data_IF_533428175499
#
_entry.id   IF_533428175499
#
_cell.length_a   1.000
_cell.length_b   1.000
_cell.length_c   1.000
_cell.angle_alpha   90.00
_cell.angle_beta   90.00
_cell.angle_gamma   90.00
#
_symmetry.space_group_name_H-M   'P 1'
#
loop_
_entity.id
_entity.type
_entity.pdbx_description
1 polymer ?
#
# COMPACT_ATOMS: atom_id res chain seq x y z
N UNK A 1 -20.26 33.25 12.85
CA UNK A 1 -20.79 31.59 13.41
C UNK A 1 -19.95 30.48 12.65
N UNK A 2 -19.67 29.56 14.20
CA UNK A 2 -18.70 28.37 13.40
C UNK A 2 -19.66 27.54 12.75
N UNK A 3 -19.07 27.16 11.59
CA UNK A 3 -19.76 25.98 10.84
C UNK A 3 -19.09 24.44 11.64
N UNK A 4 -20.48 24.19 11.93
CA UNK A 4 -20.84 22.55 12.23
C UNK A 4 -20.15 21.91 11.49
N UNK A 5 -19.53 21.13 12.01
CA UNK A 5 -18.77 19.96 11.24
C UNK A 5 -19.93 18.62 10.86
N UNK A 6 -20.17 18.15 9.86
CA UNK A 6 -21.09 16.91 10.05
C UNK A 6 -20.35 15.81 9.38
N UNK A 7 -20.34 15.37 10.78
CA UNK A 7 -19.02 13.59 10.85
C UNK A 7 -19.83 12.10 10.41
N UNK A 8 -21.53 12.33 10.61
CA UNK A 8 -22.13 11.11 10.65
C UNK A 8 -22.59 10.68 9.29
N UNK A 9 -22.69 9.87 8.55
CA UNK A 9 -23.10 9.14 7.40
C UNK A 9 -24.36 8.58 7.66
N UNK A 10 -25.37 8.70 6.69
CA UNK A 10 -26.44 7.67 6.48
C UNK A 10 -26.36 7.44 5.25
N UNK A 11 -26.52 5.88 5.02
CA UNK A 11 -26.72 4.91 3.65
C UNK A 11 -28.14 4.77 3.63
N UNK A 12 -28.65 5.54 2.26
CA UNK A 12 -29.86 4.98 1.93
C UNK A 12 -30.09 4.22 0.88
N UNK A 13 -30.81 2.91 0.57
CA UNK A 13 -30.46 1.66 -0.37
C UNK A 13 -31.84 2.53 -1.35
N UNK A 14 -31.47 2.47 -2.59
CA UNK A 14 -32.66 2.87 -3.67
C UNK A 14 -32.10 1.86 -4.88
N UNK A 15 -33.09 1.79 -6.15
CA UNK A 15 -33.21 0.84 -7.01
C UNK A 15 -32.23 1.94 -8.02
N UNK A 16 -31.21 1.33 -9.16
CA UNK A 16 -30.54 1.62 -9.99
C UNK A 16 -31.30 2.80 -10.54
N UNK A 17 -32.37 2.63 -11.23
CA UNK A 17 -32.39 3.93 -12.20
C UNK A 17 -32.83 5.51 -11.20
N UNK A 18 -33.57 5.27 -10.27
CA UNK A 18 -33.73 6.52 -9.13
C UNK A 18 -31.85 7.00 -8.76
N UNK A 19 -31.25 5.70 -8.32
CA UNK A 19 -29.83 6.35 -8.68
C UNK A 19 -28.68 7.03 -9.52
N UNK A 20 -29.29 6.42 -10.86
CA UNK A 20 -29.45 7.25 -11.93
C UNK A 20 -29.66 8.55 -12.07
N UNK A 21 -30.97 8.62 -12.12
CA UNK A 21 -31.41 10.16 -12.49
C UNK A 21 -31.23 10.62 -11.19
N UNK A 22 -30.48 10.66 -9.72
CA UNK A 22 -30.41 12.02 -8.72
C UNK A 22 -28.73 11.97 -8.96
N UNK A 23 -28.11 10.73 -10.07
CA UNK A 23 -26.55 11.43 -10.47
C UNK A 23 -26.52 12.45 -11.62
N UNK A 24 -27.58 12.33 -12.34
CA UNK A 24 -27.89 13.04 -13.65
C UNK A 24 -28.06 14.39 -13.17
N UNK A 25 -29.14 14.52 -11.97
CA UNK A 25 -29.80 15.89 -11.65
C UNK A 25 -28.71 16.70 -10.75
N UNK A 26 -27.57 16.18 -10.18
CA UNK A 26 -26.53 16.17 -9.38
C UNK A 26 -25.83 17.20 -10.23
N UNK A 27 -25.38 16.16 -11.15
CA UNK A 27 -24.20 16.54 -11.99
C UNK A 27 -24.91 18.34 -13.12
N UNK A 28 -26.06 18.03 -13.19
CA UNK A 28 -27.15 19.55 -14.10
C UNK A 28 -26.50 20.92 -13.25
N UNK A 29 -26.77 20.17 -11.74
CA UNK A 29 -26.99 21.42 -10.41
C UNK A 29 -25.34 21.52 -10.30
N UNK A 30 -24.05 21.30 -11.00
CA UNK A 30 -22.93 21.31 -10.68
C UNK A 30 -22.65 20.31 -8.82
N UNK A 31 -23.14 19.77 -8.64
CA UNK A 31 -23.03 19.57 -7.11
C UNK A 31 -22.57 17.93 -6.80
N UNK A 32 -22.13 17.85 -5.57
CA UNK A 32 -21.89 16.47 -5.52
C UNK A 32 -23.67 15.82 -5.11
N UNK A 33 -23.59 14.14 -5.44
CA UNK A 33 -24.66 13.69 -5.21
C UNK A 33 -25.31 13.74 -3.37
N UNK A 34 -24.21 14.02 -2.73
CA UNK A 34 -24.99 14.51 -1.04
C UNK A 34 -24.87 15.28 -1.32
N UNK A 35 -24.20 16.80 -1.68
CA UNK A 35 -25.10 18.18 -1.84
C UNK A 35 -26.01 18.03 -2.45
N UNK A 36 -26.56 17.59 -3.33
CA UNK A 36 -27.64 18.05 -4.11
C UNK A 36 -29.08 17.33 -2.97
N UNK A 37 -28.87 16.29 -2.69
CA UNK A 37 -29.84 15.61 -1.76
C UNK A 37 -29.60 16.49 -0.26
N UNK A 38 -28.87 16.87 0.18
CA UNK A 38 -28.97 17.88 1.66
C UNK A 38 -29.62 19.21 0.90
N UNK A 39 -29.53 19.59 0.01
CA UNK A 39 -30.12 21.35 -1.08
C UNK A 39 -31.86 20.78 -0.61
N UNK A 40 -32.56 19.30 -0.98
CA UNK A 40 -33.70 19.15 -1.15
C UNK A 40 -34.03 19.16 0.05
N UNK A 41 -33.36 18.42 1.22
CA UNK A 41 -34.06 17.73 2.21
C UNK A 41 -33.52 19.03 3.27
N UNK A 42 -32.66 19.41 3.58
CA UNK A 42 -32.24 20.71 4.65
C UNK A 42 -32.26 22.08 4.51
N UNK A 43 -33.15 22.51 3.52
CA UNK A 43 -33.32 23.73 3.46
C UNK A 43 -32.19 24.22 3.53
N UNK A 44 -31.55 24.94 1.92
CA UNK A 44 -30.11 25.35 1.58
C UNK A 44 -28.81 25.19 2.64
N UNK A 45 -28.70 24.11 3.12
CA UNK A 45 -27.35 23.80 3.66
C UNK A 45 -26.84 23.02 2.45
N UNK A 46 -25.96 23.34 1.43
CA UNK A 46 -25.28 22.60 0.51
C UNK A 46 -24.63 22.91 1.45
N UNK A 47 -23.02 22.18 0.88
CA UNK A 47 -21.77 22.39 1.37
C UNK A 47 -20.99 23.52 0.10
N UNK A 48 -21.51 23.17 -0.48
CA UNK A 48 -21.27 23.19 -2.27
C UNK A 48 -19.57 22.84 -2.33
N UNK A 49 -19.07 21.81 -1.72
CA UNK A 49 -18.07 20.76 -2.15
C UNK A 49 -17.76 20.49 -3.33
N UNK A 50 -16.95 20.53 -4.09
CA UNK A 50 -16.68 19.55 -5.25
C UNK A 50 -16.75 18.22 -4.99
N UNK A 51 -17.69 17.44 -6.26
CA UNK A 51 -17.77 16.21 -6.55
C UNK A 51 -15.77 15.42 -6.20
N UNK A 52 -15.62 14.44 -5.39
CA UNK A 52 -14.01 13.90 -4.78
C UNK A 52 -13.91 13.24 -6.35
N UNK A 53 -12.75 14.08 -7.15
CA UNK A 53 -12.70 12.98 -8.06
C UNK A 53 -11.61 11.66 -7.71
N UNK A 54 -11.43 11.08 -8.37
CA UNK A 54 -11.03 9.35 -8.03
C UNK A 54 -8.95 9.89 -8.48
N UNK A 55 -8.49 10.39 -7.99
CA UNK A 55 -6.88 10.69 -8.40
C UNK A 55 -6.96 9.53 -9.17
N UNK A 56 -6.12 10.13 -10.32
CA UNK A 56 -5.10 9.22 -11.20
C UNK A 56 -4.22 8.34 -10.71
N UNK A 57 -4.43 7.03 -11.29
CA UNK A 57 -3.66 6.40 -10.71
C UNK A 57 -2.20 6.67 -11.26
N UNK A 58 -1.44 6.43 -10.29
CA UNK A 58 0.27 6.75 -10.78
C UNK A 58 0.96 5.26 -11.42
N UNK A 59 1.09 5.22 -12.43
CA UNK A 59 1.57 4.39 -13.13
C UNK A 59 3.32 4.44 -12.61
N UNK A 60 3.49 3.49 -11.60
CA UNK A 60 4.70 3.43 -11.00
C UNK A 60 5.82 3.26 -12.16
N UNK A 61 7.03 3.54 -12.08
CA UNK A 61 7.88 3.38 -13.10
C UNK A 61 9.04 2.23 -12.51
N UNK A 62 9.05 1.42 -13.36
CA UNK A 62 9.64 0.07 -12.87
C UNK A 62 10.98 -0.35 -13.57
N UNK A 63 11.77 0.88 -14.16
CA UNK A 63 12.83 1.17 -15.02
C UNK A 63 13.62 0.58 -14.35
N UNK A 64 13.80 0.84 -12.97
CA UNK A 64 14.58 0.84 -11.70
C UNK A 64 14.16 -0.20 -10.86
N UNK A 65 13.46 -1.29 -11.10
CA UNK A 65 13.09 -2.40 -10.13
C UNK A 65 14.13 -3.56 -9.98
N UNK A 66 14.95 -3.58 -8.86
CA UNK A 66 15.75 -4.63 -8.68
C UNK A 66 15.02 -5.76 -9.05
N UNK A 67 15.65 -7.01 -9.06
CA UNK A 67 15.07 -8.33 -9.73
C UNK A 67 13.82 -8.63 -8.57
N UNK A 68 12.59 -8.78 -8.79
CA UNK A 68 11.82 -9.17 -8.05
C UNK A 68 11.85 -10.41 -7.17
N UNK A 69 13.05 -11.40 -7.94
CA UNK A 69 13.38 -12.46 -7.08
C UNK A 69 14.39 -12.58 -5.97
N UNK A 70 15.21 -11.53 -6.39
CA UNK A 70 16.57 -10.89 -5.36
C UNK A 70 15.55 -10.54 -4.25
N UNK A 71 14.35 -9.47 -4.15
CA UNK A 71 13.80 -8.90 -3.19
C UNK A 71 13.01 -9.65 -2.47
N UNK A 72 12.39 -10.81 -3.00
CA UNK A 72 11.88 -11.71 -2.37
C UNK A 72 12.32 -12.61 -1.07
N UNK A 73 13.94 -12.60 -1.63
CA UNK A 73 14.36 -13.47 -1.11
C UNK A 73 15.00 -12.77 0.25
N UNK A 74 15.63 -11.40 -0.47
CA UNK A 74 15.57 -10.42 0.92
C UNK A 74 14.89 -10.26 2.11
N UNK A 75 13.53 -9.51 1.05
CA UNK A 75 12.27 -10.16 2.05
C UNK A 75 12.41 -11.20 3.04
N UNK A 76 12.41 -12.51 2.50
CA UNK A 76 12.71 -13.67 3.22
C UNK A 76 13.70 -13.84 4.45
N UNK A 77 14.36 -13.36 4.17
CA UNK A 77 15.67 -13.35 5.53
C UNK A 77 15.32 -12.30 6.26
N UNK A 78 15.09 -11.15 5.73
CA UNK A 78 14.37 -9.71 6.88
C UNK A 78 13.39 -10.23 7.67
N UNK A 79 12.53 -11.23 6.84
CA UNK A 79 11.79 -11.56 7.89
C UNK A 79 11.74 -12.95 9.11
N UNK A 80 12.62 -13.39 8.66
CA UNK A 80 13.34 -14.25 9.52
C UNK A 80 14.29 -13.69 10.53
N UNK A 81 14.92 -12.79 10.55
CA UNK A 81 15.61 -12.21 11.57
C UNK A 81 14.98 -11.31 12.56
N UNK A 82 13.55 -10.77 12.02
CA UNK A 82 12.55 -10.15 13.10
C UNK A 82 11.45 -11.35 13.43
N UNK A 83 11.72 -12.41 13.34
CA UNK A 83 11.24 -13.54 13.77
C UNK A 83 11.80 -14.38 14.85
N UNK A 84 13.16 -14.28 14.89
CA UNK A 84 14.01 -14.34 15.96
C UNK A 84 14.58 -13.18 16.90
N UNK A 85 14.23 -11.39 16.40
CA UNK A 85 14.05 -10.56 17.43
C UNK A 85 12.42 -10.46 18.25
N UNK A 86 11.78 -11.07 17.88
CA UNK A 86 10.46 -11.37 18.41
C UNK A 86 10.12 -12.70 19.44
N UNK A 87 10.82 -13.38 19.27
CA UNK A 87 11.38 -14.40 20.09
C UNK A 87 12.13 -14.12 21.85
N UNK A 88 13.03 -13.80 21.22
CA UNK A 88 14.26 -13.31 22.13
C UNK A 88 13.28 -12.25 22.80
N UNK A 89 12.52 -11.20 22.42
CA UNK A 89 11.61 -10.25 23.04
C UNK A 89 10.67 -10.97 24.03
N UNK A 90 10.03 -12.00 23.43
CA UNK A 90 9.23 -12.72 24.16
C UNK A 90 9.94 -13.60 25.74
N UNK A 91 10.83 -14.20 25.14
CA UNK A 91 11.66 -14.52 26.56
C UNK A 91 12.01 -13.59 27.51
N UNK A 92 12.24 -12.55 26.89
CA UNK A 92 12.40 -11.57 28.14
C UNK A 92 11.39 -11.49 28.95
N UNK A 93 10.71 -11.21 28.02
CA UNK A 93 9.11 -10.73 28.93
C UNK A 93 8.57 -11.75 29.47
N UNK A 94 9.07 -12.92 29.80
CA UNK A 94 8.50 -14.07 30.35
C UNK A 94 9.27 -14.35 31.15
N UNK A 95 10.09 -13.66 31.58
CA UNK A 95 11.11 -13.85 32.53
C UNK A 95 11.93 -15.09 31.96
N UNK A 96 12.26 -16.14 30.56
CA UNK A 96 13.01 -17.28 30.38
C UNK A 96 14.43 -16.26 30.03
N UNK A 97 15.17 -17.71 30.81
CA UNK A 97 16.76 -17.85 30.35
C UNK A 97 16.78 -17.83 28.23
N UNK A 98 17.57 -16.80 28.26
CA UNK A 98 17.96 -16.78 26.56
C UNK A 98 19.19 -16.94 26.56
N UNK A 99 20.02 -17.49 26.12
CA UNK A 99 21.14 -17.85 25.99
C UNK A 99 21.57 -16.85 24.64
N UNK A 100 22.10 -15.63 25.03
CA UNK A 100 21.97 -14.67 24.21
C UNK A 100 23.63 -14.55 23.85
N UNK A 101 24.60 -14.93 24.13
CA UNK A 101 25.38 -15.19 23.60
C UNK A 101 25.23 -16.27 22.30
N UNK A 102 25.08 -17.38 22.60
CA UNK A 102 24.97 -18.39 21.55
C UNK A 102 24.15 -17.90 20.27
N UNK A 103 22.96 -17.00 20.69
CA UNK A 103 22.51 -16.37 19.76
C UNK A 103 23.11 -15.72 18.58
N UNK A 104 24.15 -14.57 19.31
CA UNK A 104 24.83 -13.89 18.70
C UNK A 104 25.93 -14.69 18.11
N UNK A 105 26.58 -15.44 18.58
CA UNK A 105 27.90 -16.24 18.33
C UNK A 105 27.17 -16.64 16.96
N UNK A 106 25.91 -17.60 16.70
CA UNK A 106 25.64 -17.85 15.61
C UNK A 106 24.88 -17.37 14.64
N UNK A 107 24.54 -16.10 14.79
CA UNK A 107 24.12 -14.84 14.23
C UNK A 107 25.97 -14.59 13.28
N UNK A 108 26.26 -14.67 14.22
CA UNK A 108 27.53 -13.94 13.67
C UNK A 108 28.61 -15.01 12.91
N UNK A 109 28.63 -16.07 12.81
CA UNK A 109 28.63 -17.55 11.84
C UNK A 109 28.04 -17.28 10.71
N UNK A 110 27.09 -17.30 10.64
CA UNK A 110 26.05 -17.11 9.59
C UNK A 110 26.33 -15.91 8.93
N UNK A 111 26.50 -14.44 9.06
CA UNK A 111 27.26 -13.86 8.83
C UNK A 111 28.72 -13.19 8.28
N UNK A 112 29.36 -14.51 8.36
CA UNK A 112 30.85 -14.87 8.35
C UNK A 112 30.74 -15.49 7.02
N UNK A 113 30.53 -16.82 7.33
CA UNK A 113 29.50 -17.85 6.30
C UNK A 113 29.15 -16.94 4.82
N UNK A 114 28.42 -15.97 5.03
CA UNK A 114 27.55 -15.40 4.13
C UNK A 114 28.54 -14.33 3.25
N UNK A 115 29.44 -13.33 4.11
CA UNK A 115 30.58 -12.72 3.57
C UNK A 115 31.58 -13.84 2.88
N UNK A 116 31.91 -14.93 2.74
CA UNK A 116 32.49 -15.98 1.99
C UNK A 116 31.93 -16.06 1.09
N UNK A 117 30.73 -16.08 0.84
CA UNK A 117 29.72 -17.19 -0.36
C UNK A 117 29.59 -15.54 -1.48
N UNK A 118 29.58 -14.67 -0.82
CA UNK A 118 29.00 -13.72 -1.76
C UNK A 118 30.04 -13.08 -2.56
N UNK A 119 31.54 -13.48 -2.57
CA UNK A 119 32.18 -12.97 -3.58
C UNK A 119 32.61 -14.12 -4.41
N UNK A 120 31.90 -15.72 -4.47
CA UNK A 120 31.71 -16.55 -5.09
C UNK A 120 30.55 -17.07 -6.07
N UNK A 121 29.46 -15.67 -5.81
CA UNK A 121 28.73 -16.34 -6.83
C UNK A 121 28.99 -15.78 -7.88
N UNK A 122 28.39 -16.20 -9.12
CA UNK A 122 28.14 -15.57 -10.50
C UNK A 122 27.70 -14.17 -10.62
N UNK A 123 28.42 -13.45 -11.53
CA UNK A 123 28.04 -11.96 -11.76
C UNK A 123 26.64 -11.38 -11.98
N UNK A 124 25.69 -10.62 -11.52
CA UNK A 124 24.74 -10.68 -11.71
C UNK A 124 24.09 -10.60 -13.25
N UNK A 125 23.13 -11.26 -14.03
CA UNK A 125 22.50 -11.39 -15.39
C UNK A 125 22.72 -9.88 -16.00
N UNK A 126 23.04 -9.95 -17.15
CA UNK A 126 22.65 -8.60 -17.31
C UNK A 126 21.67 -8.29 -17.78
N UNK A 127 21.07 -6.84 -17.35
CA UNK A 127 19.44 -6.41 -17.95
C UNK A 127 19.23 -6.52 -19.44
N UNK A 128 18.50 -7.91 -20.03
CA UNK A 128 18.12 -8.17 -21.25
C UNK A 128 17.49 -6.68 -21.72
N UNK A 129 18.77 -6.25 -22.09
CA UNK A 129 17.77 -4.89 -23.13
C UNK A 129 16.86 -5.49 -23.78
N UNK A 130 15.40 -5.05 -23.69
CA UNK A 130 13.82 -5.37 -25.17
C UNK A 130 14.81 -4.97 -25.75
N UNK A 131 15.51 -5.18 -27.25
CA UNK A 131 15.35 -5.24 -28.23
C UNK A 131 14.20 -4.47 -28.63
N UNK A 132 13.78 -3.48 -28.84
CA UNK A 132 12.88 -2.86 -29.66
C UNK A 132 12.13 -3.99 -30.79
N UNK A 133 11.34 -4.93 -30.49
CA UNK A 133 10.88 -5.03 -32.06
C UNK A 133 10.13 -4.13 -33.06
N UNK A 134 10.38 -3.62 -33.22
CA UNK A 134 10.31 -2.74 -34.50
C UNK A 134 10.09 -3.74 -35.82
N UNK A 135 9.23 -4.97 -35.82
CA UNK A 135 9.14 -5.54 -36.69
C UNK A 135 7.52 -4.89 -37.24
N UNK A 136 7.12 -3.65 -38.09
CA UNK A 136 7.11 -4.50 -39.90
C UNK A 136 6.13 -5.38 -40.06
N UNK A 137 4.90 -4.73 -39.95
CA UNK A 137 3.78 -4.76 -40.97
C UNK A 137 2.27 -3.83 -41.01
#
# INVERSE_FOLDING_TARGET
>A
MSKVQKITTVSVRIDKPTAAEWRERATASGLSVSDWIRGAVDANQQTNLPTPQRRPVRVRDTSNDADPALMRQLAGMSNNLNQIARALNECRLAGSSVQLVEVLALLRSIEAEAAHLLPQLPPPPKPTTKESSSDAR
#
